data_IF_430418666156
#
_entry.id   IF_430418666156
#
_cell.length_a   1.000
_cell.length_b   1.000
_cell.length_c   1.000
_cell.angle_alpha   90.00
_cell.angle_beta   90.00
_cell.angle_gamma   90.00
#
_symmetry.space_group_name_H-M   'P 1'
#
loop_
_entity.id
_entity.type
_entity.pdbx_description
1 polymer ?
#
# COMPACT_ATOMS: atom_id res chain seq x y z
N UNK A 1 63.61 52.63 -40.56
CA UNK A 1 62.59 53.08 -39.63
C UNK A 1 61.55 52.44 -39.49
N UNK A 2 61.08 52.74 -40.68
CA UNK A 2 59.57 52.93 -40.93
C UNK A 2 59.03 51.13 -40.93
N UNK A 3 59.28 49.88 -40.58
CA UNK A 3 59.44 49.10 -40.75
C UNK A 3 58.98 48.32 -39.52
N UNK A 4 59.47 48.94 -38.45
CA UNK A 4 59.54 48.58 -36.85
C UNK A 4 57.96 49.44 -36.24
N UNK A 5 58.02 50.64 -36.82
CA UNK A 5 56.75 51.25 -36.21
C UNK A 5 55.34 51.11 -36.83
N UNK A 6 55.31 50.26 -37.74
CA UNK A 6 53.77 49.33 -38.56
C UNK A 6 54.00 48.11 -37.89
N UNK A 7 54.75 47.11 -37.37
CA UNK A 7 54.90 46.42 -36.73
C UNK A 7 54.19 46.02 -35.52
N UNK A 8 54.90 47.13 -34.50
CA UNK A 8 54.27 47.49 -33.18
C UNK A 8 52.62 48.01 -33.10
N UNK A 9 52.28 48.77 -33.94
CA UNK A 9 50.85 49.06 -34.42
C UNK A 9 50.15 47.50 -34.16
N UNK A 10 50.58 46.57 -35.07
CA UNK A 10 50.01 45.21 -34.96
C UNK A 10 49.86 44.45 -33.92
N UNK A 11 51.13 44.41 -33.34
CA UNK A 11 51.43 43.70 -32.03
C UNK A 11 50.53 44.14 -30.90
N UNK A 12 49.99 45.55 -30.98
CA UNK A 12 49.35 46.33 -29.35
C UNK A 12 47.94 46.10 -29.87
N UNK A 13 47.01 45.00 -31.23
CA UNK A 13 45.92 44.74 -31.30
C UNK A 13 44.93 44.27 -30.68
N UNK A 14 45.74 43.56 -29.41
CA UNK A 14 44.74 43.10 -28.62
C UNK A 14 44.35 41.60 -29.68
N UNK A 15 43.09 40.87 -28.78
CA UNK A 15 42.04 40.03 -29.41
C UNK A 15 40.98 40.15 -28.65
N UNK A 16 40.13 39.48 -29.79
CA UNK A 16 38.31 39.83 -29.38
C UNK A 16 38.30 38.25 -28.61
N UNK A 17 37.61 38.56 -27.48
CA UNK A 17 36.86 37.18 -27.10
C UNK A 17 35.49 37.19 -26.65
N UNK A 18 34.54 35.93 -27.42
CA UNK A 18 33.54 35.80 -27.53
C UNK A 18 32.67 34.78 -26.44
N UNK A 19 31.36 34.84 -26.13
CA UNK A 19 31.19 33.46 -25.41
C UNK A 19 29.71 33.47 -25.94
N UNK A 20 29.44 32.14 -26.29
CA UNK A 20 28.77 31.50 -27.20
C UNK A 20 28.21 32.38 -28.58
N UNK A 21 28.51 33.38 -28.83
CA UNK A 21 28.53 33.38 -30.35
C UNK A 21 29.53 34.80 -30.82
N UNK A 22 29.90 34.92 -31.92
CA UNK A 22 30.37 36.17 -32.22
C UNK A 22 29.57 37.64 -32.75
N UNK A 23 28.99 37.71 -31.79
CA UNK A 23 27.98 39.29 -31.56
C UNK A 23 28.49 40.08 -31.07
N UNK A 24 27.81 41.33 -31.14
CA UNK A 24 28.41 42.65 -30.16
C UNK A 24 28.10 42.54 -28.82
N UNK A 25 26.76 41.92 -28.61
CA UNK A 25 26.71 41.46 -27.22
C UNK A 25 27.05 40.46 -26.44
N UNK A 26 28.25 39.15 -27.24
CA UNK A 26 28.48 38.36 -26.46
C UNK A 26 30.03 38.09 -26.57
N UNK A 27 30.42 39.71 -27.35
CA UNK A 27 31.84 40.29 -27.32
C UNK A 27 32.40 41.46 -26.63
N UNK A 28 33.66 41.03 -26.51
CA UNK A 28 34.63 42.20 -25.59
C UNK A 28 36.08 42.09 -26.07
N UNK A 29 36.97 43.05 -25.97
CA UNK A 29 38.40 43.04 -26.76
C UNK A 29 39.50 43.01 -25.03
N UNK A 30 40.42 42.25 -25.94
CA UNK A 30 41.65 42.24 -24.54
C UNK A 30 42.33 42.71 -25.33
N UNK A 31 43.14 44.28 -24.84
CA UNK A 31 44.18 44.78 -25.94
C UNK A 31 45.14 43.99 -24.99
N UNK A 32 45.99 44.35 -25.84
CA UNK A 32 47.72 43.93 -25.69
C UNK A 32 48.50 45.18 -25.52
N UNK A 33 49.82 45.41 -25.02
CA UNK A 33 50.70 46.52 -24.93
C UNK A 33 50.22 47.95 -24.15
N UNK A 34 49.37 47.66 -23.59
CA UNK A 34 48.61 49.19 -22.96
C UNK A 34 49.67 48.97 -21.47
N UNK A 35 50.14 50.16 -20.68
CA UNK A 35 50.40 49.93 -18.83
C UNK A 35 49.26 49.46 -18.28
N UNK A 36 48.43 49.58 -18.35
CA UNK A 36 47.14 48.70 -17.86
C UNK A 36 46.76 47.40 -18.51
N UNK A 37 47.28 46.43 -18.31
CA UNK A 37 46.45 45.22 -18.57
C UNK A 37 44.91 44.92 -18.64
N UNK A 38 44.01 44.51 -19.71
CA UNK A 38 43.18 44.01 -19.56
C UNK A 38 43.14 42.57 -18.88
N UNK A 39 41.49 42.15 -17.81
CA UNK A 39 41.90 41.31 -17.47
C UNK A 39 40.41 40.53 -17.84
N UNK A 40 40.72 39.02 -18.32
CA UNK A 40 39.82 38.10 -18.66
C UNK A 40 39.11 37.19 -17.21
N UNK A 41 38.77 37.20 -17.06
CA UNK A 41 37.94 36.33 -15.61
C UNK A 41 36.71 34.86 -16.35
N UNK A 42 36.69 33.99 -15.55
CA UNK A 42 36.41 33.01 -15.43
C UNK A 42 34.98 32.77 -14.63
N UNK A 43 33.98 33.32 -14.65
CA UNK A 43 32.65 32.99 -13.85
C UNK A 43 31.90 31.71 -13.65
N UNK A 44 32.21 31.10 -12.44
CA UNK A 44 31.18 29.82 -12.20
C UNK A 44 29.24 30.15 -11.74
N UNK A 45 28.65 30.15 -13.10
CA UNK A 45 27.33 30.09 -11.98
C UNK A 45 26.85 29.13 -11.52
N UNK A 46 25.64 29.32 -10.64
CA UNK A 46 25.25 28.46 -9.67
C UNK A 46 25.64 27.23 -9.86
N UNK A 47 25.99 25.81 -9.11
CA UNK A 47 26.34 24.71 -9.33
C UNK A 47 27.57 24.48 -9.69
N UNK A 48 28.29 24.94 -10.20
CA UNK A 48 29.72 24.86 -10.42
C UNK A 48 30.43 25.83 -9.74
N UNK A 49 32.11 25.18 -9.82
CA UNK A 49 33.13 25.72 -9.04
C UNK A 49 34.29 25.71 -9.76
N UNK A 50 35.16 26.66 -10.10
CA UNK A 50 36.32 26.89 -10.97
C UNK A 50 37.42 26.86 -10.04
N UNK A 51 38.61 26.32 -9.91
CA UNK A 51 39.29 26.67 -9.45
C UNK A 51 40.65 26.86 -10.30
N UNK A 52 41.84 27.04 -9.50
CA UNK A 52 42.89 27.24 -10.57
C UNK A 52 44.28 26.83 -9.66
N UNK A 53 45.11 26.06 -10.85
CA UNK A 53 46.12 25.03 -10.09
C UNK A 53 47.29 25.57 -11.34
N UNK A 54 48.33 26.57 -10.71
CA UNK A 54 49.45 26.87 -12.38
C UNK A 54 48.65 27.43 -13.13
N UNK A 55 48.62 26.87 -14.22
CA UNK A 55 47.78 27.35 -15.30
C UNK A 55 47.02 26.26 -16.08
N UNK A 56 46.59 25.47 -14.66
CA UNK A 56 45.24 24.70 -15.33
C UNK A 56 43.99 25.71 -14.47
N UNK A 57 43.09 25.45 -15.22
CA UNK A 57 41.18 25.56 -14.79
C UNK A 57 41.04 24.39 -14.51
N UNK A 58 40.23 24.52 -13.18
CA UNK A 58 39.61 23.22 -12.96
C UNK A 58 38.12 23.51 -12.95
N UNK A 59 37.40 22.95 -13.48
CA UNK A 59 35.92 22.83 -13.77
C UNK A 59 35.43 21.36 -12.88
N UNK A 60 34.43 22.03 -11.51
CA UNK A 60 33.93 20.85 -10.91
C UNK A 60 32.40 21.07 -10.67
N UNK A 61 31.33 20.34 -10.50
CA UNK A 61 30.32 20.38 -9.38
C UNK A 61 30.57 20.73 -7.96
N UNK A 62 29.40 21.91 -7.54
CA UNK A 62 29.76 21.97 -6.06
C UNK A 62 29.22 20.88 -5.44
N UNK A 63 29.47 20.87 -4.06
CA UNK A 63 29.31 19.63 -3.34
C UNK A 63 27.82 19.64 -3.47
N UNK A 64 27.12 21.19 -2.79
CA UNK A 64 25.83 20.80 -3.15
C UNK A 64 25.26 21.69 -4.43
N UNK A 65 24.38 21.05 -5.27
CA UNK A 65 23.62 21.42 -6.53
C UNK A 65 22.57 22.01 -6.26
N UNK A 66 22.06 23.11 -6.25
CA UNK A 66 20.30 23.61 -6.26
C UNK A 66 19.82 24.25 -7.71
N UNK A 67 19.14 23.03 -8.42
CA UNK A 67 18.38 23.46 -9.81
C UNK A 67 16.68 23.99 -9.52
N UNK A 68 17.20 25.24 -10.43
CA UNK A 68 15.72 26.40 -10.57
C UNK A 68 16.19 27.16 -9.15
N UNK A 69 15.05 28.07 -9.49
CA UNK A 69 15.62 29.56 -8.69
C UNK A 69 14.25 29.47 -7.64
N UNK A 70 14.39 29.91 -6.27
CA UNK A 70 13.45 30.02 -5.41
C UNK A 70 12.53 31.31 -5.45
N UNK A 71 11.24 31.07 -4.65
CA UNK A 71 10.12 32.47 -4.66
C UNK A 71 9.64 32.48 -6.46
N UNK A 72 8.44 33.45 -5.78
CA UNK A 72 7.27 33.29 -6.74
C UNK A 72 7.88 34.06 -8.25
N UNK A 73 8.92 34.38 -8.73
CA UNK A 73 9.72 34.50 -10.07
C UNK A 73 10.48 33.28 -10.20
N UNK A 74 10.57 32.88 -9.48
CA UNK A 74 11.62 31.51 -9.44
C UNK A 74 11.53 30.75 -10.92
N UNK A 75 11.48 29.94 -11.34
CA UNK A 75 11.85 28.73 -12.24
C UNK A 75 12.23 27.44 -11.74
N UNK A 76 11.03 26.29 -12.07
CA UNK A 76 11.00 25.01 -11.58
C UNK A 76 12.45 24.71 -12.15
N UNK A 77 13.62 23.34 -11.17
CA UNK A 77 14.37 23.00 -11.36
C UNK A 77 14.04 21.04 -11.92
N UNK A 78 14.53 21.17 -12.56
CA UNK A 78 14.08 19.78 -13.69
C UNK A 78 15.65 19.25 -13.51
N UNK A 79 15.70 17.57 -13.30
CA UNK A 79 16.55 16.79 -13.48
C UNK A 79 16.05 15.66 -14.33
N UNK A 80 16.63 15.60 -15.91
CA UNK A 80 16.15 14.11 -16.36
C UNK A 80 17.38 13.36 -16.31
N UNK A 81 17.23 12.06 -16.32
CA UNK A 81 18.21 11.01 -16.65
C UNK A 81 17.35 10.01 -17.55
N UNK A 82 17.95 10.33 -18.98
CA UNK A 82 17.62 9.50 -19.79
C UNK A 82 18.51 7.98 -20.03
N UNK A 83 17.69 7.02 -19.73
CA UNK A 83 17.99 5.68 -20.72
C UNK A 83 17.80 5.16 -22.03
N UNK A 84 17.97 3.97 -22.81
CA UNK A 84 17.39 3.44 -23.86
C UNK A 84 16.29 3.31 -23.68
N UNK A 85 15.93 3.46 -24.88
CA UNK A 85 14.02 2.26 -25.27
C UNK A 85 13.45 3.94 -24.71
N UNK A 86 13.00 4.88 -24.00
CA UNK A 86 12.64 5.25 -23.38
C UNK A 86 12.84 5.26 -21.83
N UNK A 87 13.44 4.70 -21.38
CA UNK A 87 13.61 4.79 -19.66
C UNK A 87 14.26 6.27 -19.65
N UNK A 88 13.57 6.63 -18.15
CA UNK A 88 14.01 7.59 -17.98
C UNK A 88 13.60 7.50 -16.40
N UNK A 89 14.80 8.49 -15.50
CA UNK A 89 14.27 9.18 -14.05
C UNK A 89 13.64 10.57 -14.27
N UNK A 90 13.23 11.02 -13.86
CA UNK A 90 12.61 12.90 -13.57
C UNK A 90 12.20 12.87 -11.95
N UNK A 91 13.09 14.41 -12.14
CA UNK A 91 12.87 15.04 -10.56
C UNK A 91 12.63 16.39 -10.86
N UNK A 92 10.96 17.09 -10.83
CA UNK A 92 10.43 18.20 -10.90
C UNK A 92 10.40 18.88 -9.74
N UNK A 93 10.71 20.13 -9.31
CA UNK A 93 10.87 21.01 -8.54
C UNK A 93 9.89 21.35 -8.12
N UNK A 94 8.33 21.53 -9.19
CA UNK A 94 7.37 22.18 -9.10
C UNK A 94 6.30 21.36 -7.97
N UNK A 95 6.25 20.22 -7.96
CA UNK A 95 5.32 19.82 -6.80
C UNK A 95 6.14 18.46 -5.87
N UNK A 96 7.73 18.71 -6.09
CA UNK A 96 8.27 17.52 -5.92
C UNK A 96 7.81 16.17 -6.11
N UNK A 97 7.89 16.22 -7.19
CA UNK A 97 7.44 15.01 -8.24
C UNK A 97 8.57 14.06 -8.63
N UNK A 98 8.73 13.44 -8.26
CA UNK A 98 10.25 11.78 -8.86
C UNK A 98 9.05 11.11 -9.57
N UNK A 99 9.62 10.94 -11.13
CA UNK A 99 9.33 9.86 -11.65
C UNK A 99 10.01 8.94 -12.50
N UNK A 100 9.88 7.56 -12.18
CA UNK A 100 10.14 6.70 -12.86
C UNK A 100 10.07 5.98 -14.47
N UNK A 101 9.80 5.89 -15.31
CA UNK A 101 9.54 5.01 -16.43
C UNK A 101 10.23 4.34 -16.86
N UNK A 102 10.15 2.90 -16.92
CA UNK A 102 10.41 1.61 -17.92
C UNK A 102 10.19 1.67 -19.07
N UNK A 103 11.38 0.76 -19.93
CA UNK A 103 11.16 0.78 -21.31
C UNK A 103 9.96 0.27 -22.03
N UNK A 104 9.11 0.66 -23.11
CA UNK A 104 7.93 0.38 -23.64
C UNK A 104 7.93 -0.95 -23.51
N UNK A 105 6.60 -1.77 -23.18
CA UNK A 105 6.49 -3.20 -23.82
C UNK A 105 5.82 -3.61 -24.62
N UNK A 106 5.33 -4.48 -25.33
CA UNK A 106 5.02 -5.23 -26.44
C UNK A 106 3.86 -3.88 -26.94
N UNK A 107 3.19 -3.93 -26.45
CA UNK A 107 1.97 -2.60 -26.44
C UNK A 107 2.21 -1.20 -26.69
N UNK A 108 3.59 -1.04 -26.83
CA UNK A 108 4.28 0.75 -27.01
C UNK A 108 4.38 1.50 -25.70
N UNK A 109 3.92 0.44 -24.12
CA UNK A 109 3.62 1.92 -23.00
C UNK A 109 4.77 1.27 -22.19
N UNK A 110 4.97 1.84 -21.10
CA UNK A 110 5.57 1.93 -20.08
C UNK A 110 5.11 1.59 -18.53
N UNK A 111 5.96 0.36 -18.14
CA UNK A 111 5.32 0.92 -16.01
C UNK A 111 6.03 2.21 -16.08
N UNK A 112 5.75 2.33 -14.86
CA UNK A 112 5.96 3.72 -13.95
C UNK A 112 5.82 3.88 -12.84
N UNK A 113 6.08 4.20 -12.19
CA UNK A 113 6.52 4.23 -10.68
C UNK A 113 6.63 5.65 -10.20
N UNK A 114 5.97 6.83 -9.51
CA UNK A 114 5.41 8.28 -9.68
C UNK A 114 5.64 8.27 -7.91
N UNK A 115 6.31 9.54 -7.18
CA UNK A 115 6.39 9.88 -5.85
C UNK A 115 5.57 11.41 -6.29
N UNK A 116 4.92 11.91 -5.20
CA UNK A 116 4.31 12.64 -5.61
C UNK A 116 4.47 13.51 -4.12
N UNK A 117 5.27 14.31 -3.73
CA UNK A 117 5.63 15.02 -2.46
C UNK A 117 4.32 15.93 -2.25
N UNK A 118 3.65 16.67 -2.88
CA UNK A 118 2.58 17.82 -3.16
C UNK A 118 1.31 16.59 -2.32
N UNK A 119 1.00 15.89 -2.82
CA UNK A 119 -0.29 14.71 -2.37
C UNK A 119 0.15 13.95 -1.44
N UNK A 120 1.64 13.70 -1.13
CA UNK A 120 2.03 12.80 -0.25
C UNK A 120 1.48 11.00 -0.82
N UNK A 121 1.81 10.62 -2.03
CA UNK A 121 1.20 9.78 -2.94
C UNK A 121 2.29 9.15 -3.48
N UNK A 122 2.51 8.02 -3.51
CA UNK A 122 3.29 6.81 -4.17
C UNK A 122 2.43 6.13 -5.06
N UNK A 123 3.00 6.10 -6.27
CA UNK A 123 1.67 5.22 -7.69
C UNK A 123 2.84 4.19 -8.05
N UNK A 124 2.32 3.19 -8.49
CA UNK A 124 3.02 2.25 -9.47
C UNK A 124 1.96 1.66 -10.44
N UNK A 125 2.11 1.86 -12.11
CA UNK A 125 1.55 1.73 -12.77
C UNK A 125 2.04 0.59 -13.62
N UNK A 126 1.47 -0.29 -13.65
CA UNK A 126 2.33 -1.54 -14.72
C UNK A 126 1.62 -1.04 -16.69
N UNK A 127 2.22 -1.72 -17.21
CA UNK A 127 1.41 -1.55 -18.62
C UNK A 127 0.07 -1.57 -18.83
N UNK A 128 -0.06 -0.68 -19.74
CA UNK A 128 -1.38 -0.99 -20.22
C UNK A 128 -2.16 -1.65 -21.52
N UNK A 129 -3.29 -2.47 -21.19
CA UNK A 129 -3.22 -3.64 -21.73
C UNK A 129 -3.35 -3.44 -23.51
N UNK A 130 -2.95 -4.34 -24.15
CA UNK A 130 -2.80 -4.37 -25.96
C UNK A 130 -4.12 -3.89 -26.45
N UNK A 131 -5.27 -3.33 -25.97
CA UNK A 131 -6.11 -3.10 -25.72
C UNK A 131 -6.45 -1.48 -25.50
N UNK A 132 -5.01 -0.81 -25.18
CA UNK A 132 -4.94 0.57 -24.80
C UNK A 132 -5.66 1.27 -23.55
N UNK A 133 -5.74 0.31 -23.02
CA UNK A 133 -6.64 0.86 -21.38
C UNK A 133 -5.81 0.38 -20.22
N UNK A 134 -5.51 1.08 -19.14
CA UNK A 134 -4.38 1.08 -18.19
C UNK A 134 -4.50 -0.48 -17.58
N UNK A 135 -2.84 -0.84 -17.05
CA UNK A 135 -2.72 -1.74 -16.48
C UNK A 135 -3.21 -1.68 -15.19
N UNK A 136 -2.51 -2.64 -14.07
CA UNK A 136 -2.98 -3.20 -13.20
C UNK A 136 -2.23 -1.71 -11.88
N UNK A 137 -2.71 -1.19 -11.19
CA UNK A 137 -1.55 -0.04 -10.65
C UNK A 137 -2.11 -0.27 -8.76
N UNK A 138 -1.50 0.48 -7.86
CA UNK A 138 -1.38 0.76 -6.76
C UNK A 138 -1.11 1.62 -6.45
N UNK A 139 -1.64 2.29 -5.79
CA UNK A 139 -1.24 3.72 -4.81
C UNK A 139 -1.44 3.99 -3.63
N UNK A 140 -0.35 4.49 -3.06
CA UNK A 140 -0.34 4.55 -1.29
C UNK A 140 -0.57 6.00 -1.19
N UNK A 141 -1.57 6.56 -0.60
CA UNK A 141 -2.34 7.88 -0.29
C UNK A 141 -1.73 8.35 1.38
N UNK A 142 -0.50 9.29 1.47
CA UNK A 142 -0.76 9.78 3.13
C UNK A 142 -1.41 10.80 3.40
N UNK A 143 -2.63 11.28 2.30
CA UNK A 143 -3.12 12.16 2.92
C UNK A 143 -4.14 12.07 3.52
N UNK A 144 -4.96 10.62 3.26
CA UNK A 144 -6.22 10.34 3.84
C UNK A 144 -5.41 8.59 4.21
N UNK A 145 -4.41 7.91 4.32
CA UNK A 145 -3.49 6.72 4.60
C UNK A 145 -4.38 5.46 3.93
N UNK A 146 -5.22 5.82 2.64
CA UNK A 146 -5.22 4.47 1.87
C UNK A 146 -4.27 3.98 0.97
N UNK A 147 -4.64 2.71 0.49
CA UNK A 147 -4.13 2.29 -0.12
C UNK A 147 -5.37 1.59 -1.40
N UNK A 148 -4.90 2.35 -2.49
CA UNK A 148 -5.82 2.01 -3.70
C UNK A 148 -4.83 1.12 -4.61
N UNK A 149 -5.66 -0.54 -4.79
CA UNK A 149 -5.43 -1.33 -5.97
C UNK A 149 -6.62 -0.97 -6.59
N UNK A 150 -6.20 -1.53 -8.20
CA UNK A 150 -6.85 -1.28 -9.55
C UNK A 150 -6.35 -1.95 -10.34
N UNK A 151 -6.96 -3.58 -10.46
CA UNK A 151 -6.74 -4.08 -11.59
C UNK A 151 -7.01 -3.82 -13.36
N UNK A 152 -6.38 -4.38 -14.22
CA UNK A 152 -6.66 -4.10 -15.35
C UNK A 152 -7.84 -3.27 -15.85
N UNK A 153 -7.90 -2.26 -16.44
CA UNK A 153 -8.97 -1.69 -17.08
C UNK A 153 -9.74 -0.74 -15.90
N UNK A 154 -9.70 -0.51 -14.47
CA UNK A 154 -10.27 -0.53 -12.86
C UNK A 154 -10.77 -1.64 -12.30
N UNK A 155 -10.82 -2.47 -13.36
CA UNK A 155 -11.80 -3.68 -12.84
C UNK A 155 -10.79 -4.16 -11.28
N UNK A 156 -11.81 -4.71 -10.54
CA UNK A 156 -11.59 -5.51 -9.33
C UNK A 156 -10.50 -4.61 -8.13
N UNK A 157 -11.87 -3.16 -8.15
CA UNK A 157 -11.12 -1.96 -7.43
C UNK A 157 -11.29 -2.39 -6.02
N UNK A 158 -10.29 -2.02 -5.05
CA UNK A 158 -10.52 -2.34 -3.99
C UNK A 158 -9.39 -1.13 -3.23
N UNK A 159 -10.41 -0.31 -1.75
CA UNK A 159 -9.66 0.55 -1.09
C UNK A 159 -9.15 -0.32 0.17
N UNK A 160 -8.01 -0.35 0.23
CA UNK A 160 -7.64 -0.79 1.62
C UNK A 160 -7.66 0.77 3.04
N UNK A 161 -8.07 1.20 3.96
CA UNK A 161 -8.21 1.90 4.62
C UNK A 161 -8.24 1.66 5.93
N UNK A 162 -8.31 2.48 7.22
CA UNK A 162 -8.87 2.35 8.68
C UNK A 162 -9.77 3.07 9.00
N UNK A 163 -10.59 2.83 9.75
CA UNK A 163 -11.45 3.32 10.42
C UNK A 163 -11.51 2.93 11.80
N UNK A 164 -12.61 3.76 12.46
CA UNK A 164 -12.87 3.56 14.05
C UNK A 164 -14.12 2.19 13.88
N UNK A 165 -14.13 1.61 14.66
CA UNK A 165 -14.56 0.30 15.05
C UNK A 165 -13.89 -0.47 16.14
N UNK A 166 -15.49 -0.80 17.18
CA UNK A 166 -14.50 -1.68 18.68
C UNK A 166 -14.23 -3.21 17.61
N UNK A 167 -13.08 -3.43 18.41
CA UNK A 167 -11.89 -4.57 18.10
C UNK A 167 -12.47 -5.15 19.35
N UNK A 168 -12.32 -6.83 19.02
CA UNK A 168 -12.73 -7.68 19.82
C UNK A 168 -13.91 -8.07 20.43
N UNK A 169 -14.49 -9.46 20.85
CA UNK A 169 -15.63 -10.00 20.90
C UNK A 169 -16.21 -9.53 22.28
N UNK A 170 -15.61 -8.55 23.41
CA UNK A 170 -15.97 -7.64 24.50
C UNK A 170 -15.91 -6.63 24.05
N UNK A 171 -15.42 -5.99 22.88
CA UNK A 171 -14.81 -4.47 22.50
C UNK A 171 -14.31 -4.01 23.06
N UNK A 172 -13.27 -4.27 24.13
CA UNK A 172 -12.37 -3.59 24.25
C UNK A 172 -11.00 -3.64 24.14
N UNK A 173 -10.82 -4.59 23.21
CA UNK A 173 -9.14 -4.71 22.64
C UNK A 173 -9.03 -3.53 21.14
N UNK A 174 -9.61 -2.50 21.15
CA UNK A 174 -9.04 -1.31 20.63
C UNK A 174 -10.20 -1.09 19.70
N UNK A 175 -9.76 0.41 19.15
CA UNK A 175 -11.01 0.98 18.21
C UNK A 175 -10.27 1.42 17.02
N UNK A 176 -9.68 0.69 16.46
CA UNK A 176 -9.05 0.82 14.63
C UNK A 176 -9.10 -0.39 14.07
N UNK A 177 -10.06 -0.78 12.74
CA UNK A 177 -10.30 -1.71 11.63
C UNK A 177 -9.79 -1.35 10.68
N UNK A 178 -9.03 -2.36 9.96
CA UNK A 178 -8.56 -2.17 8.66
C UNK A 178 -10.01 -2.53 8.03
N UNK A 179 -10.33 -1.91 7.08
CA UNK A 179 -11.54 -1.70 6.26
C UNK A 179 -11.19 -1.63 4.36
N UNK A 180 -11.96 -3.04 4.20
CA UNK A 180 -11.86 -2.76 3.06
C UNK A 180 -13.01 -2.90 2.34
N UNK A 181 -12.60 -1.51 1.03
CA UNK A 181 -13.96 -0.74 0.29
C UNK A 181 -13.43 -1.52 -1.28
N UNK A 182 -14.92 -1.88 -1.25
CA UNK A 182 -15.45 -2.51 -2.81
C UNK A 182 -16.70 -1.56 -3.24
N UNK A 183 -16.44 -0.51 -3.73
CA UNK A 183 -17.10 0.66 -4.15
C UNK A 183 -17.54 1.29 -3.27
N UNK A 184 -18.65 1.35 -3.15
CA UNK A 184 -19.22 1.61 -1.42
C UNK A 184 -19.92 0.82 -0.57
N UNK A 185 -19.39 -0.53 -0.67
CA UNK A 185 -19.30 -1.36 0.90
C UNK A 185 -17.95 -1.36 1.64
N UNK A 186 -18.38 -1.02 2.68
CA UNK A 186 -17.49 -1.24 4.18
C UNK A 186 -17.62 -2.44 4.33
N UNK A 187 -16.29 -3.54 3.99
CA UNK A 187 -16.12 -4.60 4.72
C UNK A 187 -14.92 -4.66 5.76
N UNK A 188 -15.25 -4.85 7.26
CA UNK A 188 -14.21 -4.69 8.50
C UNK A 188 -13.41 -6.06 8.51
N UNK A 189 -12.26 -5.87 8.37
CA UNK A 189 -11.57 -7.06 8.99
C UNK A 189 -11.74 -7.65 10.13
N UNK A 190 -12.03 -8.74 10.18
CA UNK A 190 -12.08 -9.48 11.52
C UNK A 190 -10.62 -9.83 11.69
N UNK A 191 -10.52 -9.76 13.49
CA UNK A 191 -9.02 -10.30 14.21
C UNK A 191 -9.14 -11.55 14.69
N UNK A 192 -8.30 -12.05 15.25
CA UNK A 192 -8.02 -13.46 16.49
C UNK A 192 -9.14 -12.64 17.84
N UNK A 193 -9.36 -11.39 17.91
CA UNK A 193 -9.91 -11.02 19.33
C UNK A 193 -11.35 -10.96 18.81
N UNK A 194 -11.78 -11.11 17.72
CA UNK A 194 -13.32 -10.98 17.34
C UNK A 194 -13.76 -12.49 17.80
N UNK A 195 -14.73 -12.69 17.56
CA UNK A 195 -15.59 -14.09 17.53
C UNK A 195 -17.38 -14.00 18.09
N UNK A 196 -17.85 -14.49 18.29
CA UNK A 196 -19.28 -15.22 18.69
C UNK A 196 -19.57 -15.28 20.07
N UNK A 197 -20.71 -14.77 20.69
CA UNK A 197 -21.48 -15.18 21.68
C UNK A 197 -22.77 -16.01 21.53
N UNK A 198 -22.58 -17.16 22.57
CA UNK A 198 -23.59 -18.18 22.30
C UNK A 198 -24.57 -17.52 24.08
N UNK A 199 -25.45 -17.71 24.13
CA UNK A 199 -26.38 -18.15 24.56
C UNK A 199 -27.09 -19.01 25.17
N UNK A 200 -27.35 -19.73 26.48
CA UNK A 200 -28.32 -20.62 26.67
C UNK A 200 -29.81 -20.14 27.31
N UNK A 201 -30.39 -21.24 27.93
CA UNK A 201 -31.28 -21.17 28.56
C UNK A 201 -31.16 -20.42 29.75
N UNK A 202 -30.05 -20.95 30.14
CA UNK A 202 -29.43 -20.13 31.82
C UNK A 202 -29.81 -18.41 31.74
N UNK A 203 -29.34 -18.32 30.25
CA UNK A 203 -29.44 -16.42 30.46
C UNK A 203 -28.11 -15.95 29.66
N UNK A 204 -27.01 -16.26 30.35
CA UNK A 204 -25.77 -15.65 30.44
C UNK A 204 -25.52 -16.13 28.80
N UNK A 205 -24.79 -15.20 28.41
CA UNK A 205 -23.83 -14.88 27.24
C UNK A 205 -22.18 -15.20 27.66
N UNK A 206 -21.75 -16.39 26.68
CA UNK A 206 -20.79 -16.90 26.92
C UNK A 206 -19.93 -16.64 25.46
N UNK A 207 -18.35 -15.56 25.67
CA UNK A 207 -17.94 -15.56 24.67
C UNK A 207 -16.76 -16.62 23.78
N UNK A 208 -16.55 -16.52 22.56
CA UNK A 208 -15.49 -17.34 22.63
C UNK A 208 -14.97 -16.61 21.36
N UNK A 209 -13.21 -16.39 21.59
CA UNK A 209 -12.82 -15.78 20.16
C UNK A 209 -12.85 -16.84 19.10
N UNK A 210 -12.65 -15.83 18.03
CA UNK A 210 -12.16 -16.97 16.74
C UNK A 210 -11.27 -18.02 17.00
N UNK A 211 -11.13 -18.66 16.33
CA UNK A 211 -10.03 -19.96 16.51
C UNK A 211 -9.87 -20.66 17.78
N UNK A 212 -10.95 -20.58 18.48
CA UNK A 212 -11.24 -21.92 19.60
C UNK A 212 -12.61 -21.93 19.26
N UNK A 213 -12.30 -23.48 20.27
CA UNK A 213 -13.39 -24.41 19.92
C UNK A 213 -14.65 -24.10 20.68
N UNK A 214 -15.53 -24.65 19.99
CA UNK A 214 -16.86 -24.24 21.48
C UNK A 214 -17.76 -26.10 21.92
N UNK A 215 -17.75 -26.56 22.77
CA UNK A 215 -18.15 -27.60 22.75
C UNK A 215 -19.25 -27.65 23.04
N UNK A 216 -19.96 -28.27 22.15
CA UNK A 216 -22.08 -28.70 22.36
C UNK A 216 -21.74 -30.50 22.99
N UNK A 217 -21.92 -30.64 24.40
CA UNK A 217 -22.31 -31.74 25.18
C UNK A 217 -23.68 -31.49 26.05
N UNK A 218 -24.29 -32.62 25.78
CA UNK A 218 -25.49 -33.20 26.27
C UNK A 218 -25.18 -34.10 27.54
N UNK A 219 -23.89 -34.11 27.57
CA UNK A 219 -23.49 -35.28 29.14
C UNK A 219 -23.29 -36.58 28.85
N UNK A 220 -23.98 -36.86 27.59
CA UNK A 220 -23.65 -38.65 27.17
C UNK A 220 -22.51 -39.32 26.98
N UNK A 221 -21.90 -40.27 27.44
CA UNK A 221 -21.13 -41.26 27.31
C UNK A 221 -21.80 -41.66 25.50
N UNK A 222 -21.12 -41.47 24.26
CA UNK A 222 -20.86 -42.20 23.15
C UNK A 222 -20.51 -43.30 23.17
N UNK A 223 -20.83 -44.73 23.43
CA UNK A 223 -20.03 -45.97 22.71
C UNK A 223 -20.87 -46.31 21.24
N UNK A 224 -19.54 -46.54 20.76
CA UNK A 224 -19.27 -47.07 19.24
C UNK A 224 -18.29 -48.17 19.06
N UNK A 225 -19.29 -48.81 17.88
CA UNK A 225 -18.44 -50.09 17.54
C UNK A 225 -18.40 -49.52 15.68
N UNK A 226 -16.52 -49.35 15.62
CA UNK A 226 -16.14 -48.56 14.19
C UNK A 226 -16.98 -47.06 14.03
N UNK A 227 -17.78 -46.96 13.42
CA UNK A 227 -18.19 -45.83 12.65
C UNK A 227 -20.12 -45.56 13.54
N UNK A 228 -20.07 -46.67 14.17
CA UNK A 228 -21.75 -46.64 14.17
C UNK A 228 -21.35 -46.67 15.67
N UNK A 229 -22.94 -45.63 16.13
CA UNK A 229 -23.45 -45.68 17.73
C UNK A 229 -24.12 -46.79 18.02
N UNK A 230 -23.10 -47.47 18.79
CA UNK A 230 -24.16 -48.17 19.50
C UNK A 230 -25.34 -48.11 20.64
N UNK A 231 -24.27 -46.93 21.09
CA UNK A 231 -24.94 -47.44 23.14
C UNK A 231 -24.62 -45.46 23.70
N UNK A 232 -25.81 -44.73 23.54
CA UNK A 232 -25.44 -43.78 24.55
C UNK A 232 -25.69 -44.13 26.56
N UNK A 233 -24.48 -44.10 26.91
CA UNK A 233 -24.38 -44.47 28.46
C UNK A 233 -24.14 -42.72 28.84
N UNK A 234 -24.88 -43.07 30.28
CA UNK A 234 -24.81 -41.59 31.26
C UNK A 234 -25.48 -40.55 30.64
N UNK A 235 -26.24 -40.10 31.14
CA UNK A 235 -27.33 -39.23 30.87
C UNK A 235 -28.26 -39.60 29.83
N UNK A 236 -28.88 -38.21 29.44
CA UNK A 236 -29.94 -38.72 28.72
C UNK A 236 -30.11 -37.84 27.19
N UNK A 237 -29.05 -37.31 26.78
CA UNK A 237 -28.60 -36.30 25.78
C UNK A 237 -27.63 -36.51 25.30
N UNK A 238 -27.26 -37.55 24.18
CA UNK A 238 -25.97 -37.39 23.22
C UNK A 238 -25.90 -36.31 22.54
N UNK A 239 -25.12 -35.79 22.05
CA UNK A 239 -24.21 -34.82 21.20
C UNK A 239 -23.22 -35.29 20.49
N UNK A 240 -23.64 -35.47 19.07
CA UNK A 240 -22.47 -36.28 18.27
C UNK A 240 -21.87 -35.08 17.14
N UNK A 241 -20.89 -34.76 16.86
CA UNK A 241 -20.57 -34.01 15.66
C UNK A 241 -20.43 -34.92 14.33
N UNK A 242 -21.05 -35.52 13.35
CA UNK A 242 -20.75 -35.69 12.25
C UNK A 242 -20.35 -34.94 11.00
N UNK A 243 -19.24 -35.63 9.90
CA UNK A 243 -19.22 -34.68 9.12
C UNK A 243 -19.93 -34.53 7.94
N UNK A 244 -21.01 -33.56 7.58
CA UNK A 244 -21.82 -33.45 6.17
C UNK A 244 -21.40 -33.93 5.14
N UNK A 245 -22.05 -35.46 4.92
CA UNK A 245 -21.54 -36.37 3.91
C UNK A 245 -21.55 -35.58 2.51
N UNK A 246 -22.72 -34.33 2.19
CA UNK A 246 -23.01 -33.80 0.72
C UNK A 246 -22.00 -32.99 0.73
N UNK A 247 -21.35 -32.62 1.24
CA UNK A 247 -20.00 -31.78 1.19
C UNK A 247 -18.84 -31.67 2.15
N UNK A 248 -18.59 -32.63 2.51
CA UNK A 248 -17.20 -33.06 3.60
C UNK A 248 -16.71 -31.55 3.96
N UNK A 249 -17.50 -30.56 3.99
CA UNK A 249 -16.79 -29.17 4.71
C UNK A 249 -17.54 -28.86 6.06
N UNK A 250 -18.88 -29.01 6.16
CA UNK A 250 -19.72 -28.89 7.18
C UNK A 250 -19.96 -29.98 7.93
N UNK A 251 -20.17 -29.60 9.54
CA UNK A 251 -20.11 -30.50 10.24
C UNK A 251 -21.72 -30.56 11.08
N UNK A 252 -22.35 -31.65 10.72
CA UNK A 252 -23.78 -31.64 11.44
C UNK A 252 -23.74 -32.18 13.25
N UNK A 253 -24.59 -31.68 14.00
CA UNK A 253 -24.74 -31.67 15.22
C UNK A 253 -25.56 -32.52 15.20
N UNK A 254 -25.64 -33.65 15.60
CA UNK A 254 -26.73 -34.80 15.75
C UNK A 254 -27.44 -34.75 17.45
N UNK A 255 -28.02 -34.57 17.97
CA UNK A 255 -28.64 -34.31 18.67
C UNK A 255 -29.56 -35.50 19.08
N UNK A 256 -29.34 -36.75 20.29
CA UNK A 256 -30.59 -37.94 20.54
C UNK A 256 -30.57 -38.13 21.86
N UNK A 257 -31.61 -38.72 22.33
CA UNK A 257 -32.12 -39.16 23.56
C UNK A 257 -31.16 -40.62 23.57
N UNK A 258 -31.17 -40.72 24.62
CA UNK A 258 -30.25 -41.82 25.39
C UNK A 258 -31.81 -43.38 24.94
N UNK A 259 -31.41 -44.65 24.91
CA UNK A 259 -32.57 -45.77 24.52
C UNK A 259 -32.79 -45.81 26.09
N UNK A 260 -32.24 -45.78 26.68
CA UNK A 260 -32.88 -46.06 28.39
C UNK A 260 -32.41 -44.83 29.32
N UNK A 261 -33.58 -44.35 29.47
CA UNK A 261 -33.79 -42.61 30.16
C UNK A 261 -33.07 -43.30 31.19
N UNK A 262 -32.66 -42.86 32.12
CA UNK A 262 -32.59 -42.61 33.79
C UNK A 262 -32.52 -41.41 34.10
N UNK A 263 -32.54 -41.49 35.87
CA UNK A 263 -32.51 -40.13 36.78
C UNK A 263 -33.49 -39.11 36.36
N UNK A 264 -34.69 -39.87 35.67
CA UNK A 264 -36.14 -38.57 35.65
C UNK A 264 -37.34 -38.70 36.44
N UNK A 265 -37.29 -37.80 36.94
CA UNK A 265 -38.32 -37.48 38.50
C UNK A 265 -39.74 -37.73 37.73
N UNK A 266 -40.31 -37.51 36.71
CA UNK A 266 -41.24 -38.12 36.09
C UNK A 266 -41.61 -38.03 34.95
N UNK A 267 -42.65 -39.15 34.09
CA UNK A 267 -43.23 -38.49 32.52
C UNK A 267 -44.29 -38.61 33.04
N UNK A 268 -44.88 -37.09 31.66
CA UNK A 268 -46.34 -36.79 32.16
C UNK A 268 -46.90 -37.02 30.68
N UNK A 269 -47.52 -37.86 30.39
CA UNK A 269 -48.69 -38.23 29.24
C UNK A 269 -50.05 -37.03 28.77
N UNK A 270 -49.90 -35.73 28.60
CA UNK A 270 -51.11 -34.77 28.74
C UNK A 270 -52.02 -35.54 27.70
N UNK A 271 -52.85 -35.56 27.90
CA UNK A 271 -54.50 -35.35 26.90
C UNK A 271 -54.57 -34.04 26.42
N UNK A 272 -55.41 -34.10 25.18
CA UNK A 272 -55.22 -33.10 24.40
C UNK A 272 -56.66 -31.53 24.86
N UNK A 273 -57.04 -32.24 25.92
CA UNK A 273 -57.51 -31.44 26.44
C UNK A 273 -56.90 -30.91 28.13
N UNK A 274 -55.72 -31.22 28.28
CA UNK A 274 -54.86 -31.66 29.52
C UNK A 274 -55.63 -31.64 30.99
N UNK A 275 -56.81 -31.98 31.14
CA UNK A 275 -57.51 -32.25 31.91
C UNK A 275 -56.98 -33.48 32.72
N UNK A 276 -56.81 -34.25 31.94
CA UNK A 276 -56.44 -35.62 32.92
C UNK A 276 -55.04 -36.79 32.36
N UNK A 277 -54.00 -35.93 32.80
CA UNK A 277 -52.64 -36.12 32.48
C UNK A 277 -52.28 -37.96 33.13
N UNK A 278 -52.08 -38.26 31.76
CA UNK A 278 -51.02 -39.73 33.02
C UNK A 278 -49.94 -39.78 32.87
N UNK A 279 -49.50 -39.30 34.89
CA UNK A 279 -48.43 -39.44 35.19
C UNK A 279 -47.35 -40.61 35.89
N UNK A 280 -46.81 -40.68 35.22
CA UNK A 280 -45.92 -42.15 35.55
C UNK A 280 -44.40 -41.20 36.94
N UNK A 281 -44.31 -41.16 38.07
CA UNK A 281 -43.52 -40.75 39.22
C UNK A 281 -42.30 -41.68 38.93
N UNK A 282 -41.45 -41.26 39.29
CA UNK A 282 -39.88 -41.86 39.30
C UNK A 282 -39.74 -41.96 40.67
N UNK A 283 -40.67 -42.32 41.79
CA UNK A 283 -40.31 -42.68 43.30
C UNK A 283 -40.08 -44.16 43.45
N UNK A 284 -39.31 -44.55 43.29
CA UNK A 284 -39.07 -45.85 43.61
C UNK A 284 -37.49 -46.01 44.29
#
# INVERSE_FOLDING_TARGET
>A
VTNITNNLDKTNKGFDVYIKDNSDANKFDVKLGDVKKDAFGFDAGNGLAIARDGKKIIYSLQDDVSIGKAGDNGKDGKITVNGKDGESVTIKGKNGEIGIQGPKGADGKSNSVTLSGKDGTIGVQGPTGADGKDGNSVTLNGKDGSIGIKGKDGENKVDITTGNGKVGLDGTDGETRIIVKDGNKNNELATMNDGLKFKGDDGTAVGVKLNNQVNIVGGAKIVRDHETITNLTDNNIGVESIVDETDGNNAKMKIRLAKNLSDLESITFNSKDKTNPMKIDGDA
#
